data_IF_552964747464
#
_entry.id   IF_552964747464
#
_cell.length_a   1.000
_cell.length_b   1.000
_cell.length_c   1.000
_cell.angle_alpha   90.00
_cell.angle_beta   90.00
_cell.angle_gamma   90.00
#
_symmetry.space_group_name_H-M   'P 1'
#
loop_
_entity.id
_entity.type
_entity.pdbx_description
1 polymer ?
#
# COMPACT_ATOMS: atom_id res chain seq x y z
N UNK A 1 -31.92 11.25 -2.58
CA UNK A 1 -32.01 9.66 -2.22
C UNK A 1 -31.66 8.79 -3.65
N UNK A 2 -30.30 8.54 -4.15
CA UNK A 2 -29.77 8.10 -4.98
C UNK A 2 -30.54 6.44 -5.07
N UNK A 3 -31.38 5.69 -5.70
CA UNK A 3 -31.93 4.91 -5.84
C UNK A 3 -31.52 3.94 -6.94
N UNK A 4 -30.61 3.07 -6.28
CA UNK A 4 -30.01 2.17 -7.00
C UNK A 4 -30.61 0.77 -7.44
N UNK A 5 -30.59 0.61 -8.71
CA UNK A 5 -31.17 -1.08 -8.49
C UNK A 5 -30.14 -2.08 -8.73
N UNK A 6 -30.07 -2.99 -7.90
CA UNK A 6 -29.53 -4.03 -8.04
C UNK A 6 -30.03 -5.15 -8.83
N UNK A 7 -28.58 -5.82 -9.28
CA UNK A 7 -28.86 -6.98 -9.66
C UNK A 7 -29.43 -8.28 -9.09
N UNK A 8 -30.75 -8.58 -9.57
CA UNK A 8 -31.89 -9.51 -9.13
C UNK A 8 -30.96 -10.58 -9.49
N UNK A 9 -30.21 -11.28 -9.64
CA UNK A 9 -29.36 -12.80 -9.28
C UNK A 9 -28.32 -12.79 -8.80
N UNK A 10 -27.66 -11.61 -8.92
CA UNK A 10 -26.34 -11.84 -8.06
C UNK A 10 -26.57 -11.44 -6.95
N UNK A 11 -27.20 -10.34 -6.66
CA UNK A 11 -27.09 -8.93 -5.52
C UNK A 11 -25.81 -8.27 -5.28
N UNK A 12 -24.76 -8.54 -5.98
CA UNK A 12 -23.42 -8.26 -5.55
C UNK A 12 -23.00 -6.92 -6.15
N UNK A 13 -24.25 -5.77 -7.05
CA UNK A 13 -23.56 -4.75 -7.72
C UNK A 13 -25.17 -3.93 -7.94
N UNK A 14 -24.79 -3.00 -8.35
CA UNK A 14 -25.71 -1.66 -8.19
C UNK A 14 -25.75 -1.12 -9.09
N UNK A 15 -26.68 -0.60 -9.79
CA UNK A 15 -26.50 0.15 -11.24
C UNK A 15 -27.58 1.71 -10.99
N UNK A 16 -26.74 2.74 -11.31
CA UNK A 16 -27.87 4.71 -11.05
C UNK A 16 -29.23 4.10 -12.07
N UNK A 17 -29.33 3.16 -13.23
CA UNK A 17 -30.55 3.22 -14.25
C UNK A 17 -30.44 2.12 -14.50
N UNK A 18 -31.61 1.44 -15.37
CA UNK A 18 -31.86 0.24 -16.22
C UNK A 18 -31.16 -0.02 -17.41
N UNK A 19 -30.86 1.02 -18.03
CA UNK A 19 -29.73 1.78 -19.02
C UNK A 19 -28.40 1.15 -18.63
N UNK A 20 -28.06 1.24 -17.81
CA UNK A 20 -26.41 1.12 -18.12
C UNK A 20 -26.70 0.08 -17.21
N UNK A 21 -27.56 -0.96 -16.20
CA UNK A 21 -27.48 -2.56 -16.29
C UNK A 21 -27.74 -2.91 -17.46
N UNK A 22 -28.27 -2.55 -18.39
CA UNK A 22 -28.59 -2.97 -19.87
C UNK A 22 -26.85 -3.38 -20.32
N UNK A 23 -26.18 -1.48 -20.60
CA UNK A 23 -25.41 -1.86 -20.95
C UNK A 23 -24.49 -2.57 -20.53
N UNK A 24 -23.76 -2.59 -18.98
CA UNK A 24 -23.21 -3.97 -18.25
C UNK A 24 -23.25 -5.18 -18.42
N UNK A 25 -24.80 -5.76 -18.61
CA UNK A 25 -24.97 -7.25 -18.94
C UNK A 25 -23.87 -8.07 -19.00
N UNK A 26 -23.46 -7.63 -20.93
CA UNK A 26 -22.79 -8.40 -21.54
C UNK A 26 -21.73 -9.05 -20.48
N UNK A 27 -21.15 -7.97 -19.93
CA UNK A 27 -19.75 -8.17 -19.25
C UNK A 27 -19.91 -8.65 -18.05
N UNK A 28 -21.15 -8.11 -17.45
CA UNK A 28 -21.30 -8.88 -16.10
C UNK A 28 -21.99 -10.42 -16.33
N UNK A 29 -22.75 -10.56 -17.09
CA UNK A 29 -23.30 -12.14 -17.03
C UNK A 29 -22.50 -13.34 -16.74
N UNK A 30 -21.13 -13.53 -16.95
CA UNK A 30 -20.35 -14.91 -16.42
C UNK A 30 -20.38 -14.81 -15.28
N UNK A 31 -19.98 -13.70 -14.64
CA UNK A 31 -19.49 -13.80 -13.33
C UNK A 31 -20.90 -13.26 -12.23
N UNK A 32 -21.76 -12.79 -13.06
CA UNK A 32 -23.10 -12.91 -12.18
C UNK A 32 -23.87 -14.41 -12.29
N UNK A 33 -23.78 -14.73 -12.76
CA UNK A 33 -23.97 -16.95 -13.46
C UNK A 33 -23.06 -17.48 -12.52
N UNK A 34 -21.74 -17.07 -12.09
CA UNK A 34 -21.18 -17.93 -10.94
C UNK A 34 -21.18 -17.80 -9.46
N UNK A 35 -21.89 -16.59 -9.50
CA UNK A 35 -21.78 -16.07 -8.34
C UNK A 35 -23.77 -16.34 -7.64
N UNK A 36 -24.45 -16.45 -9.09
CA UNK A 36 -26.04 -17.28 -8.47
C UNK A 36 -25.34 -18.64 -8.35
N UNK A 37 -24.79 -19.66 -9.02
CA UNK A 37 -24.51 -20.84 -8.77
C UNK A 37 -24.08 -21.09 -7.22
N UNK A 38 -23.05 -20.41 -6.82
CA UNK A 38 -22.80 -20.52 -5.66
C UNK A 38 -23.84 -20.05 -4.90
N UNK A 39 -24.44 -18.89 -4.66
CA UNK A 39 -25.74 -18.59 -3.54
C UNK A 39 -26.84 -20.16 -3.85
N UNK A 40 -27.35 -20.84 -4.89
CA UNK A 40 -27.79 -21.39 -4.96
C UNK A 40 -27.50 -22.95 -4.04
N UNK A 41 -26.12 -23.20 -4.35
CA UNK A 41 -25.91 -24.36 -3.44
C UNK A 41 -25.27 -23.65 -2.09
N UNK A 42 -25.34 -22.42 -1.66
CA UNK A 42 -25.11 -22.57 -0.52
C UNK A 42 -26.28 -21.23 -0.10
N UNK A 43 -27.41 -21.57 0.45
CA UNK A 43 -28.84 -20.70 0.26
C UNK A 43 -28.62 -20.23 1.74
N UNK A 44 -28.11 -20.14 2.64
CA UNK A 44 -27.92 -19.38 3.52
C UNK A 44 -26.91 -18.46 3.94
N UNK A 45 -25.96 -18.28 3.07
CA UNK A 45 -24.65 -17.46 2.67
C UNK A 45 -24.93 -16.07 3.19
N UNK A 46 -26.25 -15.76 2.48
CA UNK A 46 -26.95 -14.10 2.50
C UNK A 46 -27.40 -14.13 3.89
N UNK A 47 -27.81 -14.77 4.52
CA UNK A 47 -28.63 -14.40 5.47
C UNK A 47 -27.63 -15.01 7.34
N UNK A 48 -27.07 -15.76 6.89
CA UNK A 48 -26.02 -16.12 8.00
C UNK A 48 -25.02 -14.87 8.66
N UNK A 49 -25.16 -14.77 9.86
CA UNK A 49 -24.24 -13.98 10.77
C UNK A 49 -23.14 -14.92 10.95
N UNK A 50 -22.15 -13.44 11.21
CA UNK A 50 -20.48 -14.32 11.21
C UNK A 50 -19.93 -12.91 12.04
N UNK A 51 -18.88 -13.92 12.85
CA UNK A 51 -17.74 -12.85 13.24
C UNK A 51 -17.06 -12.25 12.26
N UNK A 52 -16.12 -11.36 12.28
CA UNK A 52 -15.67 -10.66 11.21
C UNK A 52 -14.49 -11.49 10.39
N UNK A 53 -13.88 -12.16 11.61
CA UNK A 53 -13.09 -13.35 11.04
C UNK A 53 -13.27 -14.79 10.04
N UNK A 54 -14.48 -15.25 10.59
CA UNK A 54 -15.19 -16.28 10.10
C UNK A 54 -15.53 -15.45 8.18
N UNK A 55 -16.38 -14.51 8.76
CA UNK A 55 -17.17 -13.73 7.74
C UNK A 55 -15.88 -13.59 6.30
N UNK A 56 -14.41 -12.73 6.37
CA UNK A 56 -13.24 -12.97 5.93
C UNK A 56 -13.06 -14.56 5.27
N UNK A 57 -13.13 -15.03 6.11
CA UNK A 57 -12.49 -16.39 5.84
C UNK A 57 -13.62 -16.96 4.42
N UNK A 58 -14.59 -16.86 5.14
CA UNK A 58 -16.04 -17.35 4.16
C UNK A 58 -15.95 -16.43 2.69
N UNK A 59 -15.72 -15.29 2.97
CA UNK A 59 -15.40 -14.33 1.54
C UNK A 59 -14.72 -14.93 0.77
N UNK A 60 -13.23 -15.52 1.40
CA UNK A 60 -12.35 -15.94 0.09
C UNK A 60 -12.51 -16.82 -0.30
N UNK A 61 -13.25 -18.03 0.75
CA UNK A 61 -13.51 -19.06 -0.05
C UNK A 61 -14.70 -18.94 -1.56
N UNK A 62 -15.71 -17.83 -1.03
CA UNK A 62 -16.52 -17.65 -1.73
C UNK A 62 -15.91 -16.87 -3.01
N UNK A 63 -14.91 -15.70 -2.61
CA UNK A 63 -14.63 -15.31 -4.38
C UNK A 63 -13.59 -16.67 -5.16
N UNK A 64 -12.40 -17.33 -4.41
CA UNK A 64 -12.24 -18.31 -4.67
C UNK A 64 -13.19 -19.69 -5.38
N UNK A 65 -14.32 -19.46 -5.19
CA UNK A 65 -15.23 -20.70 -6.01
C UNK A 65 -15.52 -19.53 -7.62
N UNK A 66 -15.58 -18.43 -6.78
CA UNK A 66 -16.34 -17.95 -8.47
C UNK A 66 -14.87 -17.87 -9.71
N UNK A 67 -13.99 -17.02 -8.84
CA UNK A 67 -13.01 -17.82 -9.88
C UNK A 67 -13.19 -19.12 -10.27
N UNK A 68 -13.02 -19.80 -9.66
CA UNK A 68 -12.53 -21.19 -10.19
C UNK A 68 -13.83 -21.74 -11.42
N UNK A 69 -14.79 -21.60 -10.98
CA UNK A 69 -16.23 -21.39 -11.83
C UNK A 69 -15.74 -20.35 -13.41
N UNK A 70 -15.45 -19.02 -13.36
CA UNK A 70 -14.78 -18.49 -14.21
C UNK A 70 -14.41 -19.19 -15.11
N UNK A 71 -13.13 -19.94 -14.76
CA UNK A 71 -11.40 -20.34 -15.06
C UNK A 71 -10.83 -19.17 -15.90
N UNK A 72 -10.82 -17.99 -15.11
CA UNK A 72 -10.21 -16.59 -15.20
C UNK A 72 -9.64 -15.71 -14.05
N UNK A 73 -8.59 -15.36 -14.34
CA UNK A 73 -8.16 -14.64 -13.01
C UNK A 73 -10.25 -13.44 -12.97
N UNK A 74 -9.88 -12.94 -11.97
CA UNK A 74 -11.00 -11.84 -11.91
C UNK A 74 -10.54 -10.48 -12.43
N UNK A 75 -11.56 -9.49 -12.96
CA UNK A 75 -11.14 -8.46 -12.84
C UNK A 75 -11.14 -7.70 -11.70
N UNK A 76 -10.36 -6.07 -12.29
CA UNK A 76 -10.35 -5.21 -10.73
C UNK A 76 -11.20 -4.82 -9.96
N UNK A 77 -12.60 -4.75 -11.04
CA UNK A 77 -13.84 -3.93 -10.38
C UNK A 77 -14.94 -5.61 -9.70
N UNK A 78 -14.42 -6.45 -10.40
CA UNK A 78 -14.91 -7.97 -9.89
C UNK A 78 -14.57 -8.54 -8.95
N UNK A 79 -12.88 -8.03 -8.31
CA UNK A 79 -12.67 -8.61 -7.46
C UNK A 79 -12.87 -7.67 -6.14
N UNK A 80 -13.20 -5.52 -6.84
CA UNK A 80 -14.38 -4.87 -5.41
C UNK A 80 -15.66 -4.89 -5.30
N UNK A 81 -16.10 -6.10 -6.18
CA UNK A 81 -17.61 -6.79 -5.79
C UNK A 81 -17.53 -7.52 -4.94
N UNK A 82 -16.39 -8.21 -4.04
CA UNK A 82 -16.68 -9.13 -2.80
C UNK A 82 -15.63 -8.51 -2.17
N UNK A 83 -14.66 -7.69 -2.10
CA UNK A 83 -14.15 -6.56 -1.31
C UNK A 83 -15.18 -5.49 -0.65
N UNK A 84 -15.76 -5.10 -1.25
CA UNK A 84 -16.73 -4.08 -1.00
C UNK A 84 -18.21 -4.65 -1.18
N UNK A 85 -18.44 -6.40 -0.32
CA UNK A 85 -19.53 -6.48 -0.70
C UNK A 85 -20.41 -5.78 0.73
N UNK A 86 -22.11 -5.66 0.15
CA UNK A 86 -23.27 -4.88 1.50
C UNK A 86 -23.34 -6.34 2.35
N UNK A 87 -22.95 -5.94 3.46
CA UNK A 87 -23.21 -6.27 4.68
C UNK A 87 -22.82 -5.64 6.11
N UNK A 88 -23.71 -6.09 6.94
CA UNK A 88 -23.90 -5.57 8.69
C UNK A 88 -22.53 -5.27 9.03
N UNK A 89 -22.18 -4.05 9.53
CA UNK A 89 -20.96 -3.70 9.86
C UNK A 89 -20.83 -4.73 11.11
N UNK A 90 -21.45 -5.24 12.12
CA UNK A 90 -21.56 -6.00 13.11
C UNK A 90 -21.50 -7.29 12.79
N UNK A 91 -22.68 -7.76 12.10
CA UNK A 91 -23.14 -9.11 12.07
C UNK A 91 -22.61 -10.01 10.42
N UNK A 92 -22.38 -8.80 9.59
CA UNK A 92 -21.82 -9.33 8.97
C UNK A 92 -22.82 -9.99 7.78
N UNK A 93 -23.98 -10.48 7.95
CA UNK A 93 -24.91 -10.52 7.18
C UNK A 93 -25.48 -9.73 6.48
N UNK A 94 -25.75 -10.33 4.86
CA UNK A 94 -25.87 -9.33 3.54
C UNK A 94 -27.37 -8.85 3.34
N UNK A 95 -28.45 -9.10 4.01
CA UNK A 95 -29.70 -9.18 3.67
C UNK A 95 -30.13 -8.10 4.77
N UNK A 96 -31.51 -7.20 5.15
CA UNK A 96 -32.54 -6.43 5.70
C UNK A 96 -31.40 -5.29 5.85
N UNK A 97 -30.38 -4.43 5.16
CA UNK A 97 -29.68 -3.56 5.69
C UNK A 97 -29.93 -2.66 5.13
N UNK A 98 -29.71 -1.02 5.53
CA UNK A 98 -29.53 -0.02 5.78
C UNK A 98 -28.40 0.89 6.06
N UNK A 99 -28.14 2.09 4.88
CA UNK A 99 -26.66 2.29 4.72
C UNK A 99 -26.56 3.56 5.74
N UNK A 100 -25.89 3.79 6.12
CA UNK A 100 -25.11 5.02 6.38
C UNK A 100 -25.43 6.18 5.68
N UNK A 101 -26.24 7.50 6.02
CA UNK A 101 -26.65 8.27 5.20
C UNK A 101 -25.70 9.44 4.96
N UNK A 102 -24.69 9.41 5.83
CA UNK A 102 -23.65 10.39 5.86
C UNK A 102 -22.44 9.76 4.66
N UNK A 103 -22.02 8.92 5.13
CA UNK A 103 -20.51 8.03 4.25
C UNK A 103 -21.20 7.06 2.64
N UNK A 104 -22.23 7.05 2.73
CA UNK A 104 -22.78 5.73 2.13
C UNK A 104 -22.17 4.90 2.20
N UNK A 105 -21.35 4.33 2.59
CA UNK A 105 -20.07 3.48 2.56
C UNK A 105 -19.99 1.80 3.56
N UNK A 106 -21.12 2.25 4.36
CA UNK A 106 -20.69 1.18 5.55
C UNK A 106 -22.95 0.81 5.66
N UNK A 107 -23.15 -0.30 5.99
CA UNK A 107 -24.53 -0.72 6.11
C UNK A 107 -24.40 -1.59 7.50
N UNK A 108 -25.64 -1.69 8.12
CA UNK A 108 -25.93 -2.36 9.24
C UNK A 108 -27.23 -2.93 8.69
N UNK A 109 -27.77 -3.99 9.93
CA UNK A 109 -29.35 -4.33 9.75
C UNK A 109 -29.91 -3.74 11.28
N UNK A 110 -31.33 -3.81 11.12
CA UNK A 110 -31.89 -2.96 11.93
C UNK A 110 -31.94 -3.13 13.21
N UNK A 111 -31.53 -4.71 13.73
CA UNK A 111 -30.88 -5.52 14.77
C UNK A 111 -29.78 -4.28 16.21
N UNK A 112 -29.15 -3.84 14.94
CA UNK A 112 -27.51 -3.47 14.80
C UNK A 112 -27.48 -2.10 15.19
N UNK A 113 -28.77 -0.92 14.73
CA UNK A 113 -28.75 -0.10 15.05
C UNK A 113 -28.13 0.35 15.96
N UNK A 114 -28.69 0.47 17.27
CA UNK A 114 -27.73 0.74 18.47
C UNK A 114 -26.57 0.79 18.32
N UNK A 115 -25.69 -0.12 18.04
CA UNK A 115 -24.67 -1.06 17.67
C UNK A 115 -23.79 -0.10 17.03
N UNK A 116 -24.39 -0.25 15.90
CA UNK A 116 -23.83 0.84 14.99
C UNK A 116 -23.62 2.20 14.98
N UNK A 117 -24.67 2.70 16.01
CA UNK A 117 -24.33 4.32 15.85
C UNK A 117 -23.65 4.55 16.86
N UNK A 118 -22.85 3.53 17.87
CA UNK A 118 -21.98 3.63 19.25
C UNK A 118 -20.54 3.49 18.22
N UNK A 119 -20.26 2.31 17.77
CA UNK A 119 -19.05 2.30 16.97
C UNK A 119 -18.87 2.56 15.85
N UNK A 120 -19.61 3.29 14.71
CA UNK A 120 -19.79 4.06 13.49
C UNK A 120 -19.51 5.41 13.90
N UNK A 121 -18.37 6.05 14.70
CA UNK A 121 -18.32 7.36 14.77
C UNK A 121 -18.03 8.17 13.83
N UNK A 122 -18.38 9.28 14.43
CA UNK A 122 -18.27 10.45 13.45
C UNK A 122 -16.67 10.85 12.70
N UNK A 123 -16.23 10.92 12.77
CA UNK A 123 -14.68 10.41 12.66
C UNK A 123 -14.04 9.27 11.40
N UNK A 124 -14.44 8.54 12.12
CA UNK A 124 -14.51 7.28 11.09
C UNK A 124 -15.39 7.13 9.90
N UNK A 125 -16.42 8.41 10.11
CA UNK A 125 -18.00 8.33 8.62
C UNK A 125 -16.76 9.47 7.97
N UNK A 126 -16.30 10.38 8.52
CA UNK A 126 -15.67 11.36 7.95
C UNK A 126 -14.61 11.09 7.21
N UNK A 127 -13.99 10.33 7.49
CA UNK A 127 -12.92 9.38 6.56
C UNK A 127 -13.28 8.96 5.26
N UNK A 128 -14.09 8.21 5.29
CA UNK A 128 -14.94 7.44 4.82
C UNK A 128 -15.45 8.23 3.64
N UNK A 129 -16.06 9.38 3.96
CA UNK A 129 -16.93 10.54 2.92
C UNK A 129 -15.64 10.76 2.15
N UNK A 130 -14.18 11.42 2.79
CA UNK A 130 -12.94 11.73 1.97
C UNK A 130 -12.84 10.67 1.06
N UNK A 131 -12.46 9.60 1.82
CA UNK A 131 -12.24 8.62 0.58
C UNK A 131 -13.29 8.54 -0.45
N UNK A 132 -14.58 8.08 -0.72
CA UNK A 132 -15.66 8.03 -1.25
C UNK A 132 -15.87 9.73 -2.51
N UNK A 133 -15.51 10.46 -1.92
CA UNK A 133 -15.20 12.16 -2.55
C UNK A 133 -13.63 11.90 -3.38
N UNK A 134 -12.67 11.35 -2.96
CA UNK A 134 -11.71 11.00 -3.60
C UNK A 134 -12.09 10.18 -4.71
N UNK A 135 -12.39 9.20 -4.77
CA UNK A 135 -12.74 7.98 -5.36
C UNK A 135 -13.41 8.47 -6.88
N UNK A 136 -14.18 9.49 -6.09
CA UNK A 136 -15.26 10.21 -7.34
C UNK A 136 -14.70 11.07 -8.29
N UNK A 137 -13.89 11.94 -7.88
CA UNK A 137 -13.29 12.87 -8.06
C UNK A 137 -12.49 12.18 -9.79
N UNK A 138 -12.34 10.82 -10.03
CA UNK A 138 -11.31 9.94 -10.92
C UNK A 138 -10.16 10.65 -11.12
N UNK A 139 -9.87 11.64 -10.25
CA UNK A 139 -7.92 11.92 -10.17
C UNK A 139 -7.26 10.63 -9.72
N UNK A 140 -6.66 10.00 -11.01
CA UNK A 140 -5.52 9.10 -10.63
C UNK A 140 -4.39 10.06 -10.81
N UNK A 141 -3.38 9.26 -10.57
CA UNK A 141 -1.89 9.16 -10.99
C UNK A 141 -1.69 9.78 -12.18
N UNK A 142 -2.17 9.36 -13.18
CA UNK A 142 -2.45 9.44 -14.88
C UNK A 142 -2.32 11.18 -14.91
N UNK A 143 -2.87 12.17 -14.53
CA UNK A 143 -2.12 13.44 -14.85
C UNK A 143 -1.12 13.90 -14.01
N UNK A 144 0.15 12.85 -14.12
CA UNK A 144 0.41 12.86 -14.13
C UNK A 144 1.70 14.57 -13.80
N UNK A 145 1.16 14.96 -15.16
CA UNK A 145 1.97 16.35 -15.78
C UNK A 145 1.77 17.14 -14.37
N UNK A 146 0.33 17.41 -14.17
CA UNK A 146 -0.21 18.27 -12.64
C UNK A 146 0.93 17.90 -11.29
N UNK A 147 0.95 16.77 -11.47
CA UNK A 147 1.57 16.35 -10.05
C UNK A 147 3.07 16.31 -10.33
N UNK A 148 3.76 16.30 -11.32
CA UNK A 148 5.18 16.16 -11.55
C UNK A 148 5.82 18.12 -11.52
N UNK A 149 4.94 18.80 -11.80
CA UNK A 149 4.80 20.40 -11.46
C UNK A 149 5.18 20.60 -10.23
N UNK A 150 4.43 20.27 -9.30
CA UNK A 150 4.59 20.38 -7.91
C UNK A 150 6.25 20.31 -7.60
N UNK A 151 6.40 19.46 -7.71
CA UNK A 151 8.46 19.14 -7.73
C UNK A 151 8.74 19.87 -8.18
N UNK A 152 8.79 20.52 -8.89
CA UNK A 152 9.50 21.87 -9.54
C UNK A 152 9.53 22.94 -8.52
N UNK A 153 8.50 23.06 -7.74
CA UNK A 153 8.62 23.86 -6.37
C UNK A 153 9.66 23.48 -5.45
N UNK A 154 9.97 21.99 -4.99
CA UNK A 154 10.64 21.48 -4.29
C UNK A 154 12.18 22.24 -4.36
N UNK A 155 12.80 22.66 -2.92
CA UNK A 155 14.01 23.28 -3.00
C UNK A 155 14.88 21.80 -3.22
N UNK A 156 15.99 22.42 -3.91
CA UNK A 156 17.38 21.66 -3.40
C UNK A 156 18.18 21.80 -2.42
N UNK A 157 17.93 22.68 -1.15
CA UNK A 157 18.49 22.85 -0.15
C UNK A 157 17.95 21.88 1.40
N UNK A 158 19.16 21.56 1.86
CA UNK A 158 18.53 20.98 3.11
C UNK A 158 17.87 21.46 3.89
N UNK A 159 16.46 21.72 3.82
CA UNK A 159 15.37 22.39 4.77
C UNK A 159 14.71 21.22 4.96
N UNK A 160 14.34 21.18 6.76
CA UNK A 160 14.35 20.28 7.28
C UNK A 160 12.73 20.16 7.01
N UNK A 161 12.01 19.53 6.40
CA UNK A 161 10.62 18.82 6.48
C UNK A 161 10.27 17.68 7.42
N UNK A 162 9.40 17.98 8.49
CA UNK A 162 9.46 17.14 9.81
C UNK A 162 8.33 15.90 9.59
N UNK A 163 7.67 15.92 8.74
CA UNK A 163 6.31 15.05 8.41
C UNK A 163 5.92 15.62 6.57
N UNK A 164 4.55 14.64 6.58
CA UNK A 164 4.24 14.56 4.97
C UNK A 164 3.41 16.08 5.52
N UNK A 165 2.70 16.33 6.78
CA UNK A 165 1.56 17.71 6.71
C UNK A 165 2.56 19.21 5.95
N UNK A 166 3.49 19.14 7.19
CA UNK A 166 4.62 19.95 6.55
C UNK A 166 4.79 20.01 5.52
N UNK A 167 5.78 19.17 5.02
CA UNK A 167 5.90 18.66 3.46
C UNK A 167 5.11 19.47 2.98
N UNK A 168 3.36 19.29 2.60
CA UNK A 168 2.40 19.45 1.49
C UNK A 168 2.03 20.87 2.15
N UNK A 169 2.46 21.56 2.85
CA UNK A 169 2.15 23.27 3.53
C UNK A 169 2.94 23.70 2.97
N UNK A 170 4.62 23.38 3.29
CA UNK A 170 5.77 23.94 2.39
C UNK A 170 5.90 24.28 1.11
N UNK A 171 5.61 23.18 0.30
CA UNK A 171 6.47 22.59 -0.99
C UNK A 171 5.14 22.30 -2.11
N UNK A 172 3.81 21.90 -1.29
CA UNK A 172 2.86 21.82 -2.51
C UNK A 172 1.84 22.17 -2.46
N UNK A 173 0.90 23.02 -1.51
CA UNK A 173 0.10 23.82 -1.16
C UNK A 173 0.25 25.26 -1.73
N UNK A 174 -0.53 25.58 -3.15
CA UNK A 174 -1.22 27.35 -3.16
C UNK A 174 -1.36 27.93 -1.89
N UNK A 175 -2.48 27.25 -1.61
CA UNK A 175 -2.96 28.35 0.03
C UNK A 175 -2.65 27.29 1.16
N UNK A 176 -1.54 27.88 2.24
CA UNK A 176 -1.69 27.27 3.89
C UNK A 176 -2.73 26.73 4.18
N UNK A 177 -2.68 25.23 5.04
CA UNK A 177 -3.58 24.94 5.77
C UNK A 177 -5.39 24.39 5.04
N UNK A 178 -5.69 24.87 3.89
CA UNK A 178 -6.66 24.14 3.31
C UNK A 178 -6.57 23.31 2.04
N UNK A 179 -6.68 22.03 2.78
CA UNK A 179 -6.15 20.83 1.71
C UNK A 179 -7.71 20.89 0.37
N UNK A 180 -7.38 20.06 -0.79
CA UNK A 180 -8.49 19.73 -1.66
C UNK A 180 -7.88 18.20 -1.69
N UNK A 181 -8.91 17.93 -2.79
CA UNK A 181 -8.82 16.13 -3.27
C UNK A 181 -7.45 16.29 -3.73
N UNK A 182 -6.64 16.86 -4.62
CA UNK A 182 -5.81 17.02 -5.28
C UNK A 182 -4.30 17.08 -4.11
N UNK A 183 -4.33 17.40 -3.06
CA UNK A 183 -3.38 17.19 -1.73
C UNK A 183 -3.32 15.94 -1.37
N UNK A 184 -4.16 15.61 -1.28
CA UNK A 184 -4.54 14.21 -0.93
C UNK A 184 -3.86 13.49 -1.69
N UNK A 185 -4.17 13.03 -3.12
CA UNK A 185 -3.87 12.52 -3.87
C UNK A 185 -1.93 12.53 -4.06
N UNK A 186 -1.58 13.81 -4.26
CA UNK A 186 -0.30 14.08 -3.99
C UNK A 186 0.42 13.44 -2.75
N UNK A 187 -0.29 13.84 -1.34
CA UNK A 187 0.60 12.90 -0.04
C UNK A 187 1.16 11.42 -0.21
N UNK A 188 -0.33 10.50 -1.25
CA UNK A 188 -0.30 9.44 -1.78
C UNK A 188 0.77 8.83 -2.92
N UNK A 189 1.22 10.37 -3.56
CA UNK A 189 1.91 10.04 -4.71
C UNK A 189 3.65 10.14 -3.83
N UNK A 190 3.64 10.79 -3.27
CA UNK A 190 5.14 11.45 -2.93
C UNK A 190 5.58 9.73 -1.32
N UNK A 191 4.64 9.63 -1.18
CA UNK A 191 4.98 9.21 0.43
C UNK A 191 5.74 8.09 0.04
N UNK A 192 5.96 6.89 -1.08
CA UNK A 192 6.73 6.19 -1.29
C UNK A 192 7.95 6.90 -1.33
N UNK A 193 9.04 7.48 -1.95
CA UNK A 193 9.84 7.75 -2.13
C UNK A 193 10.24 8.81 -0.78
N UNK A 194 9.47 9.74 0.07
CA UNK A 194 9.72 10.27 1.16
C UNK A 194 10.16 9.42 2.55
N UNK A 195 9.06 7.67 2.40
CA UNK A 195 9.62 7.25 3.31
C UNK A 195 10.81 6.31 3.08
N UNK A 196 11.06 6.19 1.58
CA UNK A 196 12.47 5.50 1.50
C UNK A 196 13.68 6.75 2.43
N UNK A 197 13.35 7.95 1.92
CA UNK A 197 14.76 8.69 2.30
C UNK A 197 14.47 8.86 3.91
N UNK A 198 13.51 9.08 4.61
CA UNK A 198 13.18 8.87 6.09
C UNK A 198 13.62 7.86 6.91
N UNK A 199 13.34 6.57 6.05
CA UNK A 199 13.51 5.33 6.74
C UNK A 199 15.36 5.27 6.56
N UNK A 200 16.13 5.62 5.26
CA UNK A 200 17.59 5.75 5.78
C UNK A 200 18.41 6.60 6.89
N UNK A 201 17.38 7.46 7.15
CA UNK A 201 18.01 8.83 7.38
C UNK A 201 18.01 8.30 9.09
N UNK A 202 16.54 7.67 9.30
CA UNK A 202 16.07 6.93 10.69
C UNK A 202 16.82 6.03 10.93
N UNK A 203 17.71 5.34 9.95
CA UNK A 203 18.27 3.92 10.16
C UNK A 203 19.69 4.17 10.23
N UNK A 204 19.70 5.81 10.46
CA UNK A 204 21.46 6.32 10.50
C UNK A 204 22.57 5.30 9.07
N UNK A 205 22.04 4.85 8.04
CA UNK A 205 21.95 4.69 6.79
C UNK A 205 22.28 5.86 5.60
N UNK A 206 22.52 7.32 6.70
CA UNK A 206 22.26 8.52 5.18
C UNK A 206 23.47 8.04 4.21
N UNK A 207 24.93 8.04 4.92
CA UNK A 207 26.01 6.97 4.03
C UNK A 207 25.66 6.30 2.88
N UNK A 208 24.63 5.65 2.96
CA UNK A 208 24.51 4.64 1.67
C UNK A 208 23.77 5.32 0.49
N UNK A 209 23.25 6.76 1.06
CA UNK A 209 22.68 7.75 -0.26
C UNK A 209 23.77 8.77 -0.27
N UNK A 210 24.35 8.75 1.02
CA UNK A 210 25.72 10.10 -0.06
C UNK A 210 26.98 9.54 0.32
N UNK A 211 27.71 8.29 0.02
CA UNK A 211 28.61 8.33 -0.70
C UNK A 211 28.37 7.42 -1.91
N UNK A 212 27.12 7.52 -2.96
CA UNK A 212 27.26 7.26 -4.18
C UNK A 212 27.31 8.30 -4.99
N UNK A 213 28.22 8.96 -4.90
CA UNK A 213 28.75 9.68 -6.14
C UNK A 213 28.19 8.86 -7.94
N UNK A 214 27.23 9.38 -8.44
CA UNK A 214 27.34 8.86 -9.87
C UNK A 214 25.67 8.12 -9.64
N UNK A 215 25.99 6.77 -9.83
CA UNK A 215 24.47 5.71 -10.37
C UNK A 215 24.18 5.13 -8.76
N UNK A 216 22.61 5.78 -8.86
CA UNK A 216 22.17 4.97 -7.76
C UNK A 216 20.88 4.04 -8.46
N UNK A 217 21.07 2.37 -7.89
CA UNK A 217 20.43 1.77 -7.79
C UNK A 217 19.40 0.93 -7.42
N UNK A 218 17.94 1.07 -7.19
CA UNK A 218 16.74 0.68 -6.36
C UNK A 218 16.00 -0.49 -6.70
N UNK A 219 15.88 -1.08 -6.35
CA UNK A 219 15.15 -2.48 -6.65
C UNK A 219 13.81 -2.10 -5.84
N UNK A 220 12.98 -2.45 -6.33
CA UNK A 220 11.13 -2.56 -5.75
C UNK A 220 10.75 -3.83 -6.33
N UNK A 221 10.71 -4.13 -5.02
CA UNK A 221 10.07 -5.80 -4.87
C UNK A 221 8.18 -6.02 -5.11
N UNK A 222 7.78 -6.79 -5.03
CA UNK A 222 6.53 -6.76 -5.68
C UNK A 222 5.88 -5.68 -5.73
N UNK A 223 6.18 -4.90 -6.88
CA UNK A 223 5.64 -4.03 -7.51
C UNK A 223 4.34 -4.32 -8.37
N UNK A 224 2.94 -3.21 -8.38
CA UNK A 224 1.96 -3.49 -9.38
C UNK A 224 2.05 -2.29 -9.91
N UNK A 225 0.95 -2.07 -10.43
CA UNK A 225 0.21 -0.79 -11.32
C UNK A 225 0.73 0.51 -10.40
N UNK A 226 0.37 0.55 -9.05
CA UNK A 226 0.28 1.57 -8.11
C UNK A 226 1.73 2.26 -8.22
N UNK A 227 2.55 1.16 -7.86
CA UNK A 227 4.20 1.79 -7.54
C UNK A 227 4.22 2.34 -9.43
N UNK A 228 4.06 1.77 -10.39
CA UNK A 228 4.65 2.01 -11.63
C UNK A 228 3.83 3.71 -12.16
N UNK A 229 2.79 3.63 -11.59
CA UNK A 229 1.94 5.12 -11.80
C UNK A 229 2.37 6.54 -10.71
N UNK A 230 2.92 6.14 -9.89
CA UNK A 230 3.85 6.63 -8.67
C UNK A 230 5.40 7.08 -9.24
N UNK A 231 5.56 6.11 -9.99
CA UNK A 231 7.21 6.45 -10.35
C UNK A 231 8.25 7.24 -10.49
N UNK A 232 7.38 8.58 -11.31
CA UNK A 232 7.41 9.82 -11.51
C UNK A 232 7.86 10.78 -10.23
N UNK A 233 7.04 10.15 -9.09
CA UNK A 233 7.72 11.20 -7.71
C UNK A 233 9.04 11.15 -6.91
N UNK A 234 9.71 9.43 -7.85
CA UNK A 234 10.60 9.26 -6.97
C UNK A 234 12.48 10.15 -7.64
N UNK A 235 11.19 11.12 -8.68
CA UNK A 235 12.49 12.28 -8.66
C UNK A 235 12.84 13.20 -7.56
N UNK A 236 11.75 13.19 -6.55
CA UNK A 236 12.18 13.82 -5.62
C UNK A 236 13.81 13.05 -4.97
N UNK A 237 13.94 12.20 -5.17
CA UNK A 237 15.56 11.89 -4.68
C UNK A 237 16.76 12.19 -5.17
N UNK A 238 16.54 13.02 -6.32
CA UNK A 238 17.06 13.77 -6.87
C UNK A 238 17.33 14.72 -6.24
N UNK A 239 16.12 15.49 -6.03
CA UNK A 239 16.72 17.13 -5.14
C UNK A 239 17.17 16.51 -3.94
N UNK A 240 16.88 15.63 -2.99
CA UNK A 240 16.70 15.32 -1.27
C UNK A 240 18.80 14.70 -1.55
N UNK A 241 19.06 14.20 -2.42
CA UNK A 241 20.70 13.39 -2.54
C UNK A 241 21.01 14.49 -3.62
N UNK A 242 21.84 15.43 -3.58
CA UNK A 242 22.39 15.82 -4.29
C UNK A 242 23.55 15.34 -5.51
N UNK A 243 24.51 14.18 -4.50
CA UNK A 243 25.54 13.08 -5.33
C UNK A 243 25.00 12.25 -5.73
N UNK A 244 23.02 11.68 -6.31
CA UNK A 244 22.79 11.11 -7.18
C UNK A 244 22.99 12.21 -8.42
N UNK A 245 23.90 11.26 -9.57
CA UNK A 245 23.95 11.73 -10.73
C UNK A 245 22.57 10.70 -11.38
N UNK A 246 22.55 10.03 -11.35
CA UNK A 246 22.07 8.93 -11.89
C UNK A 246 20.60 7.86 -11.56
N UNK A 247 19.92 8.16 -10.78
CA UNK A 247 18.81 7.13 -10.96
C UNK A 247 18.77 6.16 -11.67
N UNK A 248 18.42 5.03 -10.88
CA UNK A 248 17.66 3.78 -11.68
C UNK A 248 16.86 3.02 -10.49
N UNK A 249 15.32 3.46 -10.86
CA UNK A 249 14.87 2.47 -10.42
C UNK A 249 14.13 1.04 -11.21
N UNK A 250 14.35 -0.17 -10.33
CA UNK A 250 13.83 -1.16 -11.02
C UNK A 250 12.67 -1.52 -10.49
N UNK A 251 11.43 -1.84 -11.07
CA UNK A 251 10.33 -2.67 -10.60
C UNK A 251 10.05 -4.19 -10.79
N UNK A 252 9.93 -4.67 -10.18
CA UNK A 252 9.77 -6.39 -10.32
C UNK A 252 8.48 -6.59 -9.77
N UNK A 253 7.71 -7.20 -10.48
CA UNK A 253 6.03 -7.91 -10.31
C UNK A 253 5.68 -8.38 -11.32
N UNK A 254 5.02 -9.88 -10.87
CA UNK A 254 4.63 -10.80 -11.70
C UNK A 254 3.19 -10.07 -12.46
N UNK A 255 2.60 -8.96 -12.14
CA UNK A 255 1.41 -8.09 -12.97
C UNK A 255 2.01 -7.26 -13.74
N UNK A 256 3.21 -6.58 -13.51
CA UNK A 256 3.72 -5.78 -14.21
C UNK A 256 3.67 -6.14 -15.73
N UNK A 257 3.98 -5.24 -16.68
CA UNK A 257 4.13 -5.47 -18.09
C UNK A 257 6.26 -4.95 -18.37
N UNK A 258 6.34 -5.98 -19.14
CA UNK A 258 7.90 -5.06 -18.95
C UNK A 258 8.21 -3.53 -19.75
N UNK A 259 9.09 -2.86 -19.36
CA UNK A 259 8.94 -1.95 -19.91
C UNK A 259 10.62 -1.24 -19.39
N UNK A 260 11.11 -0.35 -20.09
CA UNK A 260 12.41 0.17 -20.31
C UNK A 260 12.43 1.55 -20.78
N UNK A 261 12.69 2.62 -19.51
CA UNK A 261 12.51 4.13 -20.28
C UNK A 261 13.27 5.07 -19.47
N UNK A 262 13.22 6.66 -19.88
CA UNK A 262 14.00 7.34 -18.88
C UNK A 262 12.45 8.24 -18.80
N UNK A 263 12.46 8.85 -17.32
CA UNK A 263 11.96 9.33 -16.83
C UNK A 263 11.74 10.91 -17.24
N UNK A 264 11.08 11.80 -17.64
CA UNK A 264 11.18 13.10 -17.51
C UNK A 264 11.69 13.80 -16.18
N UNK A 265 12.38 14.39 -16.12
CA UNK A 265 12.68 15.27 -14.70
C UNK A 265 12.62 16.97 -15.31
N UNK A 266 12.05 17.29 -14.22
CA UNK A 266 12.58 18.92 -14.21
C UNK A 266 13.41 19.74 -14.53
N UNK A 267 13.57 20.89 -14.82
CA UNK A 267 14.43 21.66 -16.01
C UNK A 267 15.66 21.70 -15.14
N UNK A 268 15.33 22.18 -13.46
CA UNK A 268 16.05 22.25 -12.61
C UNK A 268 17.52 20.77 -12.45
N UNK A 269 16.66 19.60 -12.28
CA UNK A 269 17.67 18.36 -12.58
C UNK A 269 18.13 17.73 -13.62
N UNK A 270 17.77 18.53 -14.70
CA UNK A 270 18.52 18.47 -15.90
C UNK A 270 19.58 19.46 -16.27
N UNK A 271 19.22 20.80 -15.65
CA UNK A 271 20.49 21.61 -15.38
C UNK A 271 21.70 21.40 -14.37
N UNK A 272 21.30 20.84 -13.32
CA UNK A 272 22.08 20.15 -12.69
C UNK A 272 22.58 18.45 -14.07
N UNK A 273 22.38 18.12 -14.72
CA UNK A 273 22.76 16.52 -15.70
C UNK A 273 22.50 15.92 -14.67
N UNK A 274 21.55 15.86 -13.99
CA UNK A 274 20.90 14.40 -13.22
C UNK A 274 20.12 13.70 -14.75
N UNK A 275 20.07 12.01 -14.40
CA UNK A 275 19.70 11.18 -15.06
C UNK A 275 18.54 10.58 -14.51
N UNK A 276 17.22 10.27 -14.88
CA UNK A 276 16.31 8.77 -14.38
C UNK A 276 15.73 7.99 -15.22
N UNK A 277 16.37 6.88 -14.95
CA UNK A 277 15.77 5.94 -15.63
C UNK A 277 14.93 4.61 -14.87
N UNK A 278 13.79 4.14 -15.66
CA UNK A 278 13.52 3.05 -14.94
C UNK A 278 13.33 1.85 -15.81
N UNK A 279 13.44 0.36 -15.35
CA UNK A 279 12.78 -0.65 -15.69
C UNK A 279 12.25 -1.41 -14.66
N UNK A 280 10.88 -1.97 -16.00
CA UNK A 280 9.63 -2.86 -15.32
C UNK A 280 9.88 -4.19 -15.75
N UNK A 281 9.98 -5.42 -15.07
CA UNK A 281 10.10 -6.58 -14.94
C UNK A 281 8.49 -7.37 -14.60
N UNK A 282 8.44 -7.99 -15.12
CA UNK A 282 6.97 -9.00 -15.29
C UNK A 282 7.51 -10.92 -14.45
N UNK A 283 8.25 -10.43 -13.45
CA UNK A 283 8.91 -11.75 -12.67
C UNK A 283 9.09 -11.39 -11.37
N UNK A 284 9.90 -12.85 -10.76
CA UNK A 284 10.75 -12.16 -9.32
C UNK A 284 11.61 -11.91 -9.55
N UNK A 285 12.16 -11.57 -8.02
CA UNK A 285 13.53 -11.37 -8.18
C UNK A 285 14.12 -12.31 -8.07
N UNK A 286 13.87 -13.51 -7.39
CA UNK A 286 15.25 -14.69 -8.17
C UNK A 286 15.55 -14.85 -9.60
N UNK A 287 14.29 -14.31 -10.42
CA UNK A 287 14.09 -15.05 -11.81
C UNK A 287 15.05 -13.60 -12.41
N UNK A 288 15.18 -12.34 -11.40
CA UNK A 288 15.57 -11.41 -12.11
C UNK A 288 17.12 -11.38 -11.99
N UNK A 289 17.47 -11.92 -11.33
CA UNK A 289 18.98 -12.53 -10.52
C UNK A 289 19.37 -13.06 -11.28
N UNK A 290 19.06 -14.23 -11.94
CA UNK A 290 19.68 -14.95 -12.85
C UNK A 290 19.24 -14.73 -14.45
N UNK A 291 18.82 -12.96 -14.74
CA UNK A 291 18.72 -12.67 -15.96
C UNK A 291 19.95 -12.37 -16.55
N UNK A 292 20.28 -11.92 -17.57
CA UNK A 292 21.12 -11.34 -18.23
C UNK A 292 21.74 -9.44 -17.87
N UNK A 293 20.46 -9.59 -17.79
CA UNK A 293 20.10 -7.84 -17.73
C UNK A 293 19.66 -7.44 -15.94
N UNK A 294 20.60 -8.01 -15.60
CA UNK A 294 20.56 -8.02 -13.35
C UNK A 294 21.69 -6.58 -13.56
N UNK A 295 21.16 -5.51 -12.69
CA UNK A 295 22.09 -4.58 -11.85
C UNK A 295 21.81 -4.85 -10.68
N UNK A 296 22.88 -4.38 -10.28
CA UNK A 296 23.49 -4.44 -9.14
C UNK A 296 22.92 -3.34 -8.06
N UNK A 297 21.94 -3.48 -6.58
CA UNK A 297 21.54 -2.73 -5.96
C UNK A 297 21.96 -2.13 -5.16
N UNK A 298 22.24 -0.40 -5.04
CA UNK A 298 22.53 0.03 -4.00
C UNK A 298 21.22 0.11 -2.65
N UNK A 299 20.20 0.07 -3.14
CA UNK A 299 18.87 -0.23 -2.36
C UNK A 299 18.02 -1.23 -2.76
N UNK A 300 17.02 -2.31 -1.99
CA UNK A 300 16.13 -3.05 -2.32
C UNK A 300 15.02 -2.53 -1.25
N UNK A 301 13.61 -2.25 -1.79
CA UNK A 301 12.55 -2.45 -1.16
C UNK A 301 11.43 -2.78 -0.80
N UNK A 302 10.91 -3.84 -0.54
CA UNK A 302 9.62 -4.70 -0.39
C UNK A 302 8.79 -4.01 0.06
N UNK A 303 7.24 -4.13 -0.69
CA UNK A 303 6.22 -3.14 -0.28
C UNK A 303 5.00 -4.13 0.05
N UNK A 304 3.86 -3.59 0.40
CA UNK A 304 2.67 -3.71 1.16
C UNK A 304 2.57 -4.43 0.75
N UNK A 305 2.52 -5.14 -0.32
CA UNK A 305 1.65 -6.58 -1.29
C UNK A 305 1.79 -8.18 -0.71
N UNK A 306 2.69 -8.22 0.44
CA UNK A 306 3.10 -9.82 1.23
C UNK A 306 1.62 -9.54 1.65
N UNK A 307 1.08 -10.04 1.06
CA UNK A 307 -0.16 -11.42 1.52
C UNK A 307 0.68 -12.12 1.24
N UNK A 308 0.08 -13.20 2.55
CA UNK A 308 0.95 -14.43 3.38
C UNK A 308 1.55 -15.30 1.96
N UNK A 309 1.51 -15.29 0.54
CA UNK A 309 1.99 -16.06 0.26
C UNK A 309 3.53 -15.56 -0.73
N UNK A 310 3.64 -13.82 -0.69
CA UNK A 310 4.80 -13.36 -1.64
C UNK A 310 5.50 -13.24 -0.72
N UNK A 311 5.33 -13.65 0.47
CA UNK A 311 6.56 -13.02 1.95
C UNK A 311 7.83 -13.99 1.65
N UNK A 312 7.16 -15.17 1.40
CA UNK A 312 8.09 -16.94 1.04
C UNK A 312 9.16 -16.62 0.14
N UNK A 313 8.76 -16.19 -1.51
CA UNK A 313 10.06 -15.57 -2.53
C UNK A 313 10.41 -14.50 -2.07
N UNK A 314 9.87 -13.18 -1.35
CA UNK A 314 10.90 -12.37 -0.65
C UNK A 314 11.81 -12.52 0.38
N UNK A 315 11.44 -13.29 0.59
CA UNK A 315 12.21 -14.01 1.89
C UNK A 315 13.48 -14.81 1.33
N UNK A 316 13.22 -15.96 0.72
CA UNK A 316 14.40 -16.71 -0.43
C UNK A 316 15.36 -15.94 -0.72
N UNK A 317 14.42 -14.68 -1.43
CA UNK A 317 15.85 -13.74 -2.32
C UNK A 317 16.28 -12.55 -1.26
N UNK A 318 16.04 -12.26 -0.78
CA UNK A 318 16.48 -11.03 0.42
C UNK A 318 17.62 -12.29 1.24
N UNK A 319 17.39 -13.46 1.60
CA UNK A 319 18.41 -14.55 2.61
C UNK A 319 19.74 -14.43 1.24
N UNK A 320 19.51 -14.44 0.13
CA UNK A 320 20.41 -14.43 -1.28
C UNK A 320 21.25 -13.26 -1.07
N UNK A 321 20.52 -12.17 -0.90
CA UNK A 321 21.29 -11.23 -1.35
C UNK A 321 21.76 -10.57 0.27
N UNK A 322 22.86 -10.75 0.42
CA UNK A 322 23.41 -9.78 2.13
C UNK A 322 23.99 -8.53 1.46
N UNK A 323 24.31 -8.29 0.68
CA UNK A 323 25.63 -6.90 -0.07
C UNK A 323 25.07 -5.67 0.06
N UNK A 324 23.51 -5.16 0.22
CA UNK A 324 22.91 -3.50 -0.08
C UNK A 324 21.64 -3.95 1.10
N UNK A 325 21.19 -2.69 1.99
CA UNK A 325 20.23 -2.95 2.79
C UNK A 325 19.06 -3.35 1.81
N UNK A 326 18.18 -3.41 2.82
CA UNK A 326 16.72 -3.57 2.65
C UNK A 326 15.58 -3.22 3.30
N UNK A 327 14.94 -2.18 2.75
CA UNK A 327 14.13 -1.51 3.37
C UNK A 327 12.27 -2.27 3.06
N UNK A 328 12.01 -2.52 4.46
CA UNK A 328 10.65 -3.29 4.02
C UNK A 328 9.73 -2.03 4.72
N UNK A 329 8.61 -1.70 3.58
CA UNK A 329 7.75 -0.66 4.34
C UNK A 329 6.00 -2.04 4.79
N UNK A 330 6.27 -1.60 5.79
CA UNK A 330 5.41 -2.76 6.34
C UNK A 330 4.20 -2.07 6.86
N UNK A 331 2.86 -2.88 7.04
CA UNK A 331 1.65 -1.96 7.88
C UNK A 331 1.52 -2.28 9.03
N UNK A 332 0.98 -0.64 9.70
CA UNK A 332 0.65 -0.75 11.14
C UNK A 332 0.73 -1.81 12.06
N UNK A 333 -0.02 -2.79 11.38
CA UNK A 333 -1.11 -3.97 11.86
C UNK A 333 0.02 -5.20 11.64
N UNK A 334 1.62 -5.11 12.09
CA UNK A 334 2.05 -6.39 11.72
C UNK A 334 1.64 -7.66 12.83
N UNK A 335 1.39 -8.62 11.69
CA UNK A 335 1.08 -9.70 12.59
C UNK A 335 2.40 -10.56 12.93
N UNK A 336 2.16 -10.55 14.21
CA UNK A 336 3.55 -11.39 15.10
C UNK A 336 4.19 -12.72 14.04
N UNK A 337 3.49 -13.43 13.49
CA UNK A 337 3.98 -14.14 12.54
C UNK A 337 4.45 -14.02 11.50
N UNK A 338 4.76 -12.68 11.02
CA UNK A 338 5.29 -12.44 9.96
C UNK A 338 6.50 -11.46 10.34
N UNK A 339 6.75 -11.24 11.80
CA UNK A 339 7.47 -10.72 12.19
C UNK A 339 8.66 -12.13 12.58
N UNK A 340 8.58 -13.00 13.18
CA UNK A 340 8.52 -14.53 13.68
C UNK A 340 8.95 -14.68 11.97
N UNK A 341 8.75 -15.27 10.61
CA UNK A 341 8.63 -15.32 9.67
C UNK A 341 10.05 -14.52 9.03
N UNK A 342 9.79 -13.43 9.39
CA UNK A 342 11.08 -11.93 8.88
C UNK A 342 12.12 -12.36 9.16
N UNK A 343 12.28 -12.48 10.99
CA UNK A 343 13.58 -13.05 11.58
C UNK A 343 14.24 -14.67 11.66
N UNK A 344 13.33 -15.18 11.21
CA UNK A 344 13.82 -16.87 11.24
C UNK A 344 14.06 -17.01 9.30
N UNK A 345 13.67 -16.11 8.59
CA UNK A 345 14.24 -16.29 6.96
C UNK A 345 15.56 -15.55 7.19
N UNK A 346 15.24 -14.03 7.30
CA UNK A 346 17.12 -13.19 7.03
C UNK A 346 18.00 -13.90 8.12
N UNK A 347 18.00 -14.50 8.95
CA UNK A 347 18.67 -14.02 10.53
C UNK A 347 19.77 -12.61 10.23
N UNK A 348 19.08 -11.56 10.23
CA UNK A 348 19.70 -9.92 10.43
C UNK A 348 18.77 -9.65 11.40
N UNK A 349 20.34 -8.82 12.46
CA UNK A 349 19.77 -7.66 13.15
C UNK A 349 18.63 -7.45 13.09
N UNK A 350 17.33 -6.77 13.57
CA UNK A 350 16.46 -5.92 13.28
C UNK A 350 16.86 -4.30 13.63
N UNK A 351 17.07 -3.33 13.33
CA UNK A 351 18.11 -1.93 13.46
C UNK A 351 16.61 -1.37 14.16
N UNK A 352 15.37 -1.03 13.81
CA UNK A 352 14.36 -0.45 14.51
C UNK A 352 13.11 -1.17 13.62
N UNK A 353 12.11 -0.99 14.50
CA UNK A 353 10.93 -0.36 13.86
C UNK A 353 10.43 1.41 13.85
N UNK A 354 9.98 1.69 12.80
CA UNK A 354 9.71 3.45 12.85
C UNK A 354 8.44 3.75 12.15
N UNK A 355 7.37 4.37 13.22
CA UNK A 355 6.55 5.08 12.60
C UNK A 355 7.27 5.73 11.50
N UNK A 356 6.45 5.96 10.38
CA UNK A 356 6.50 6.72 9.04
C UNK A 356 5.95 8.23 9.43
N UNK A 357 6.72 9.56 9.35
CA UNK A 357 6.14 10.63 9.12
C UNK A 357 5.52 11.01 7.75
N UNK A 358 6.10 10.29 6.54
CA UNK A 358 5.80 10.22 5.26
C UNK A 358 4.31 9.19 5.15
N UNK A 359 3.53 8.76 6.10
CA UNK A 359 2.49 7.98 5.84
C UNK A 359 1.64 8.74 4.83
N UNK A 360 1.31 7.91 3.75
CA UNK A 360 -0.34 8.96 2.93
C UNK A 360 -1.02 9.58 3.64
N UNK A 361 -1.49 10.63 3.66
CA UNK A 361 -2.73 11.49 4.38
C UNK A 361 -4.02 11.15 3.31
N UNK A 362 -3.65 10.43 2.06
CA UNK A 362 -5.33 9.52 1.31
C UNK A 362 -5.54 8.62 2.16
N UNK A 363 -6.88 8.35 2.47
CA UNK A 363 -7.50 7.34 2.68
C UNK A 363 -7.73 6.55 1.74
N UNK A 364 -7.36 5.38 2.04
CA UNK A 364 -7.78 4.29 0.85
C UNK A 364 -8.38 3.11 1.57
N UNK A 365 -9.35 2.45 1.00
CA UNK A 365 -10.81 1.54 1.45
C UNK A 365 -10.20 -0.07 1.23
N UNK A 366 -10.37 -0.38 2.60
CA UNK A 366 -9.97 -2.24 2.75
C UNK A 366 -10.90 -2.76 3.21
N UNK A 367 -12.23 -3.43 2.42
CA UNK A 367 -13.06 -3.69 3.14
C UNK A 367 -14.09 -2.39 4.05
N UNK A 368 -14.32 -2.92 5.09
CA UNK A 368 -15.49 -2.04 5.78
C UNK A 368 -14.34 -1.00 6.61
N UNK A 369 -12.72 -0.69 6.38
CA UNK A 369 -12.24 -0.05 7.28
C UNK A 369 -11.40 0.86 6.36
N UNK A 370 -10.45 2.03 6.85
CA UNK A 370 -10.00 3.29 6.17
C UNK A 370 -7.97 2.57 6.29
N UNK A 371 -7.69 2.60 5.57
CA UNK A 371 -5.91 2.28 5.83
C UNK A 371 -4.95 3.42 5.27
N UNK A 372 -3.61 3.50 5.08
CA UNK A 372 -3.17 4.64 4.31
C UNK A 372 -2.00 4.02 4.25
N UNK A 373 -1.33 4.41 3.27
CA UNK A 373 -0.50 3.43 2.17
C UNK A 373 1.49 4.54 3.19
N UNK A 374 2.07 3.52 3.31
CA UNK A 374 3.31 3.88 3.86
C UNK A 374 3.21 3.59 5.38
N UNK A 375 2.65 3.09 6.50
CA UNK A 375 2.05 3.64 7.86
C UNK A 375 3.31 3.52 8.51
N UNK A 376 4.11 2.35 8.37
CA UNK A 376 5.49 1.80 9.32
C UNK A 376 6.56 1.40 8.21
N UNK A 377 7.58 1.79 8.73
CA UNK A 377 9.02 1.12 8.23
C UNK A 377 9.77 0.37 9.04
N UNK A 378 10.34 -0.90 8.07
CA UNK A 378 11.07 -1.73 9.09
C UNK A 378 12.91 -1.70 8.40
N UNK A 379 13.75 -1.25 8.83
CA UNK A 379 14.84 -1.37 8.18
C UNK A 379 15.62 -2.39 8.50
N UNK A 380 16.32 -3.32 7.42
CA UNK A 380 16.81 -4.49 7.95
C UNK A 380 18.24 -4.10 7.48
N UNK A 381 19.57 -3.67 7.74
CA UNK A 381 20.54 -3.55 7.31
C UNK A 381 21.25 -4.81 7.09
N UNK A 382 22.17 -5.07 6.28
CA UNK A 382 22.77 -5.69 5.76
C UNK A 382 23.92 -6.47 6.52
N UNK A 383 24.47 -7.59 7.06
CA UNK A 383 25.71 -7.73 7.17
C UNK A 383 27.08 -7.61 6.48
N UNK A 384 27.43 -6.37 6.02
CA UNK A 384 28.74 -5.49 5.92
C UNK A 384 29.19 -6.16 7.01
N UNK A 385 30.23 -6.89 6.59
CA UNK A 385 30.99 -7.26 8.36
C UNK A 385 32.00 -5.76 8.46
N UNK A 386 31.79 -5.28 9.62
CA UNK A 386 32.39 -4.18 9.92
C UNK A 386 33.73 -4.67 11.13
N UNK A 387 34.53 -5.37 10.15
CA UNK A 387 36.08 -5.60 10.09
C UNK A 387 36.87 -5.20 9.60
N UNK A 388 37.07 -3.82 9.63
CA UNK A 388 38.34 -3.23 9.69
C UNK A 388 38.53 -2.48 10.90
N UNK A 389 39.22 -3.04 11.59
CA UNK A 389 40.34 -2.72 12.36
C UNK A 389 39.77 -1.86 14.20
N UNK A 390 40.03 -2.77 15.27
CA UNK A 390 41.44 -2.71 15.97
C UNK A 390 40.53 -1.61 17.10
N UNK A 391 40.30 -1.76 18.82
CA UNK A 391 40.27 -0.96 19.64
C UNK A 391 39.42 -1.80 20.69
N UNK A 392 39.99 -2.99 21.22
CA UNK A 392 39.90 -3.65 22.71
C UNK A 392 39.22 -2.58 23.71
N UNK A 393 37.86 -2.86 24.03
CA UNK A 393 37.66 -2.93 25.40
C UNK A 393 36.52 -3.36 26.00
N UNK A 394 36.27 -4.70 26.79
CA UNK A 394 35.07 -5.16 27.37
C UNK A 394 34.68 -4.34 28.20
N UNK A 395 33.32 -4.03 28.22
CA UNK A 395 32.01 -4.15 29.15
C UNK A 395 30.67 -5.20 29.57
N UNK A 396 30.58 -5.69 29.89
CA UNK A 396 29.34 -6.78 30.50
C UNK A 396 28.24 -5.67 31.09
N UNK A 397 27.44 -5.81 30.71
CA UNK A 397 26.10 -5.17 31.26
C UNK A 397 24.47 -5.75 30.32
N UNK A 398 24.33 -6.89 30.51
CA UNK A 398 23.26 -7.48 32.00
C UNK A 398 21.62 -7.40 31.00
N UNK A 399 21.03 -8.86 30.48
CA UNK A 399 20.03 -9.39 30.46
C UNK A 399 18.59 -8.50 31.52
N UNK A 400 17.93 -7.69 30.76
CA UNK A 400 17.02 -7.34 31.69
C UNK A 400 15.55 -8.11 30.67
N UNK A 401 15.33 -9.13 31.01
CA UNK A 401 13.98 -9.98 30.34
C UNK A 401 13.33 -9.05 31.52
N UNK A 402 12.28 -8.14 30.67
CA UNK A 402 10.78 -7.85 31.08
C UNK A 402 9.72 -9.00 30.87
N UNK A 403 9.16 -9.58 31.82
CA UNK A 403 7.80 -10.22 31.22
C UNK A 403 7.18 -9.54 31.11
N UNK A 404 6.34 -9.53 29.96
CA UNK A 404 5.01 -9.03 29.78
C UNK A 404 4.23 -10.30 29.58
N UNK A 405 2.72 -9.59 30.18
CA UNK A 405 1.58 -10.87 30.63
C UNK A 405 0.86 -10.78 29.57
N UNK A 406 0.28 -11.74 28.81
CA UNK A 406 -0.58 -12.58 28.22
C UNK A 406 -2.30 -11.99 28.23
N UNK A 407 -2.53 -11.07 27.86
CA UNK A 407 -3.67 -10.61 27.58
C UNK A 407 -4.55 -10.19 26.60
N UNK A 408 -5.49 -10.67 25.67
CA UNK A 408 -5.89 -10.68 24.43
C UNK A 408 -6.15 -9.31 23.72
N UNK A 409 -5.28 -9.40 22.80
CA UNK A 409 -4.99 -8.14 22.05
C UNK A 409 -5.93 -8.40 20.31
N UNK A 410 -6.92 -7.94 20.81
CA UNK A 410 -8.26 -7.35 19.66
C UNK A 410 -8.80 -6.49 19.72
N UNK A 411 -8.65 -5.17 20.97
CA UNK A 411 -8.69 -3.49 20.44
C UNK A 411 -8.40 -3.44 19.59
N UNK A 412 -8.96 -3.10 18.28
CA UNK A 412 -8.87 -1.61 17.41
C UNK A 412 -9.40 -0.46 18.63
N UNK A 413 -8.62 -0.25 19.32
CA UNK A 413 -9.05 1.27 20.41
C UNK A 413 -8.27 1.84 19.75
N UNK A 414 -9.01 3.37 18.93
CA UNK A 414 -8.81 4.42 18.71
C UNK A 414 -7.84 5.02 19.55
N UNK A 415 -6.98 5.43 19.40
CA UNK A 415 -6.42 6.06 20.13
C UNK A 415 -5.89 7.43 18.89
N UNK A 416 -6.06 8.66 19.04
CA UNK A 416 -5.34 9.56 18.08
C UNK A 416 -4.27 9.83 17.83
#
# INVERSE_FOLDING_TARGET
MVNLIRCNRCFFISYCSEDHKNLHLPQHRKICTAIEKFLKNNPQYLTRRWSYINWWISQRKFQESVQKDLGRELEEYETQMFTFTRSCFICHQHTGLSSCQRCLSIDYCLEHKVEFDQKHERLFCDHLILWLNLELTNFQYESTASLSLKLMKFPDDNTSFDDMEKFMEDYIQDRMGKWDGLDYIYSDYVSEPLSIYYGLYMAKLPDILLFGKGTYVIHVIAANFIERNGLPAWEILLHLCPDIEKLIVIMLGTKLQFEIGIQEICPRCACDKKEFFYECYSMSYSDYMANPSYKSANLVIGLETIYESKFEECSITMKQYQKCPILLIIPKAEKLDIRKKIKEVLGIKKRGLYYNKFESLRPHRVTKFITYRNPSLTVYQTLINTNSTNGTNSTSESSNEESIVISSLWDFSLSY
#
